data_IF_268737975799
#
_entry.id   IF_268737975799
#
_cell.length_a   1.000
_cell.length_b   1.000
_cell.length_c   1.000
_cell.angle_alpha   90.00
_cell.angle_beta   90.00
_cell.angle_gamma   90.00
#
_symmetry.space_group_name_H-M   'P 1'
#
loop_
_entity.id
_entity.type
_entity.pdbx_description
1 polymer ?
#
# COMPACT_ATOMS: atom_id res chain seq x y z
N UNK A 1 18.74 6.39 -1.74
CA UNK A 1 17.79 6.07 -1.23
C UNK A 1 18.18 4.99 -0.31
N UNK A 2 18.60 5.29 1.01
CA UNK A 2 19.25 4.86 2.23
C UNK A 2 18.08 3.93 3.18
N UNK A 3 16.86 4.83 2.90
CA UNK A 3 15.76 4.22 4.10
C UNK A 3 14.82 3.12 3.30
N UNK A 4 15.15 2.83 1.94
CA UNK A 4 14.32 1.80 1.35
C UNK A 4 15.11 0.39 1.43
N UNK A 5 16.18 0.83 1.00
CA UNK A 5 17.36 -0.69 1.41
C UNK A 5 17.26 -1.15 2.86
N UNK A 6 17.10 -0.14 4.16
CA UNK A 6 17.09 -0.67 5.36
C UNK A 6 15.53 -1.26 5.68
N UNK A 7 14.44 -0.75 4.76
CA UNK A 7 13.24 -1.64 5.03
C UNK A 7 13.29 -3.05 4.65
N UNK A 8 13.44 -3.00 3.68
CA UNK A 8 13.67 -4.41 2.43
C UNK A 8 14.96 -5.84 3.43
N UNK A 9 16.02 -4.99 3.63
CA UNK A 9 16.32 -5.54 4.71
C UNK A 9 16.19 -6.09 6.14
N UNK A 10 15.44 -5.29 6.54
CA UNK A 10 14.58 -5.72 7.88
C UNK A 10 13.76 -6.90 8.08
N UNK A 11 12.55 -6.80 6.28
CA UNK A 11 11.80 -7.75 5.89
C UNK A 11 12.15 -8.69 5.85
N UNK A 12 13.69 -8.99 5.08
CA UNK A 12 14.38 -9.95 4.51
C UNK A 12 14.75 -10.99 5.70
N UNK A 13 14.84 -10.03 6.86
CA UNK A 13 15.24 -10.86 8.13
C UNK A 13 14.49 -11.38 9.06
N UNK A 14 13.57 -10.73 9.03
CA UNK A 14 12.22 -11.08 9.49
C UNK A 14 11.64 -11.97 9.04
N UNK A 15 11.60 -12.57 7.65
CA UNK A 15 11.37 -13.37 6.75
C UNK A 15 12.02 -14.26 6.80
N UNK A 16 13.18 -14.20 7.45
CA UNK A 16 14.40 -15.47 7.87
C UNK A 16 15.32 -16.01 6.81
N UNK A 17 15.35 -14.69 5.71
CA UNK A 17 15.97 -15.28 4.39
C UNK A 17 17.58 -14.76 4.41
N UNK A 18 18.18 -16.00 5.14
CA UNK A 18 19.41 -16.04 5.05
C UNK A 18 20.76 -15.98 3.79
N UNK A 19 20.00 -16.44 2.58
CA UNK A 19 20.36 -16.32 1.72
C UNK A 19 20.15 -15.48 0.09
N UNK A 20 21.17 -14.69 -0.51
CA UNK A 20 21.27 -13.73 -1.51
C UNK A 20 19.81 -14.76 -2.68
N UNK A 21 20.35 -15.40 -3.06
CA UNK A 21 19.56 -15.84 -4.36
C UNK A 21 18.50 -16.26 -3.83
N UNK A 22 17.76 -16.55 -2.86
CA UNK A 22 16.85 -17.28 -2.40
C UNK A 22 16.20 -16.14 -2.17
N UNK A 23 16.40 -14.23 -1.64
CA UNK A 23 16.07 -13.42 -1.31
C UNK A 23 16.41 -12.70 -2.81
N UNK A 24 16.39 -13.05 -3.37
CA UNK A 24 16.67 -12.05 -4.78
C UNK A 24 14.83 -12.69 -5.63
N UNK A 25 14.83 -13.48 -5.59
CA UNK A 25 13.35 -13.31 -6.32
C UNK A 25 12.62 -13.06 -5.64
N UNK A 26 12.09 -13.20 -4.21
CA UNK A 26 11.14 -12.22 -3.18
C UNK A 26 11.43 -10.79 -3.35
N UNK A 27 12.40 -10.59 -3.48
CA UNK A 27 12.49 -8.98 -3.07
C UNK A 27 11.76 -8.56 -3.99
N UNK A 28 11.69 -8.46 -5.38
CA UNK A 28 10.48 -7.85 -6.04
C UNK A 28 9.29 -8.26 -6.39
N UNK A 29 8.77 -8.94 -5.08
CA UNK A 29 7.37 -9.49 -5.02
C UNK A 29 6.91 -8.61 -3.81
N UNK A 30 8.10 -8.77 -2.35
CA UNK A 30 8.00 -8.04 -1.36
C UNK A 30 8.03 -5.94 -1.52
N UNK A 31 8.78 -5.51 -2.93
CA UNK A 31 8.61 -4.56 -2.99
C UNK A 31 7.38 -4.11 -4.06
N UNK A 32 6.48 -5.12 -4.85
CA UNK A 32 5.10 -4.74 -5.47
C UNK A 32 4.20 -4.53 -4.21
N UNK A 33 4.23 -5.60 -3.23
CA UNK A 33 2.97 -5.64 -1.85
C UNK A 33 2.92 -4.16 -1.86
N UNK A 34 4.33 -3.98 -0.81
CA UNK A 34 4.64 -2.56 -0.43
C UNK A 34 3.96 -1.15 -1.31
N UNK A 35 4.52 -1.54 -2.49
CA UNK A 35 3.87 -0.02 -3.55
C UNK A 35 2.32 -0.37 -3.93
N UNK A 36 1.77 -1.54 -3.61
CA UNK A 36 0.45 -1.48 -3.85
C UNK A 36 -0.17 -1.34 -2.25
N UNK A 37 0.20 -1.41 -1.54
CA UNK A 37 -0.31 -0.80 -0.03
C UNK A 37 -0.21 0.40 0.00
N UNK A 38 1.37 1.25 -0.95
CA UNK A 38 1.47 2.57 0.01
C UNK A 38 0.20 3.05 -1.89
N UNK A 39 -0.33 2.52 -2.77
CA UNK A 39 -1.30 2.97 -3.22
C UNK A 39 -2.63 2.56 -2.71
N UNK A 40 -2.77 2.06 -2.12
CA UNK A 40 -4.30 1.73 -1.45
C UNK A 40 -4.45 2.79 -0.24
N UNK A 41 -3.15 3.82 0.11
CA UNK A 41 -3.83 4.25 1.15
C UNK A 41 -3.61 3.76 2.93
N UNK A 42 -3.40 2.61 2.39
CA UNK A 42 -3.22 1.50 3.84
C UNK A 42 -2.16 1.51 4.03
N UNK A 43 -1.63 2.40 5.19
CA UNK A 43 -0.41 2.62 5.62
C UNK A 43 -0.77 1.59 6.57
N UNK A 44 0.48 0.43 7.41
CA UNK A 44 0.03 -0.24 9.02
C UNK A 44 -0.40 1.46 9.73
N UNK A 45 -1.76 1.24 10.38
CA UNK A 45 -2.21 2.26 11.08
C UNK A 45 -1.10 2.80 11.94
N UNK A 46 -1.44 4.15 11.89
CA UNK A 46 -1.24 5.21 13.27
C UNK A 46 0.39 4.92 13.66
N UNK A 47 1.72 4.87 13.03
CA UNK A 47 2.86 4.89 13.47
C UNK A 47 3.19 6.95 13.92
N UNK A 48 2.23 7.35 13.30
CA UNK A 48 2.25 8.78 13.47
C UNK A 48 1.12 9.66 14.18
N UNK A 49 -0.11 8.87 14.13
CA UNK A 49 -0.98 10.00 15.07
C UNK A 49 -1.02 10.11 16.34
N UNK A 50 0.29 9.98 17.04
CA UNK A 50 1.08 10.65 17.89
C UNK A 50 1.88 12.02 18.26
N UNK A 51 1.40 12.81 17.49
CA UNK A 51 2.22 14.18 17.73
C UNK A 51 0.90 14.95 16.70
N UNK A 52 0.31 15.48 17.44
CA UNK A 52 -0.62 16.72 17.94
C UNK A 52 0.37 17.84 17.18
N UNK A 53 -0.05 18.80 16.20
CA UNK A 53 -0.25 19.89 16.19
C UNK A 53 -0.50 20.64 14.48
N UNK A 54 -0.95 20.94 13.59
CA UNK A 54 -0.84 21.58 12.80
C UNK A 54 -1.16 21.37 11.07
N UNK A 55 -2.30 22.00 10.64
CA UNK A 55 -2.33 22.30 9.31
C UNK A 55 -2.40 20.82 8.31
N UNK A 56 -3.83 21.53 8.10
CA UNK A 56 -4.45 20.99 6.82
C UNK A 56 -3.97 20.35 6.09
N UNK A 57 -3.95 18.87 5.60
CA UNK A 57 -4.59 18.78 4.21
C UNK A 57 -2.93 18.31 3.47
N UNK A 58 -2.28 17.37 4.08
CA UNK A 58 -1.16 16.52 3.24
C UNK A 58 -0.65 15.54 3.36
N UNK A 59 -1.79 14.47 3.35
CA UNK A 59 -2.18 12.33 3.76
C UNK A 59 -1.50 11.92 2.41
N UNK A 60 -0.11 11.61 2.58
CA UNK A 60 0.26 10.01 1.65
C UNK A 60 0.34 10.98 -0.18
N UNK A 61 0.77 9.80 -0.56
CA UNK A 61 0.56 10.24 -2.39
C UNK A 61 -1.22 9.97 -2.42
N UNK A 62 -1.85 11.58 -2.84
CA UNK A 62 -2.53 11.63 -3.01
C UNK A 62 -3.07 10.59 -4.32
N UNK A 63 -4.09 9.87 -4.09
CA UNK A 63 -5.21 9.47 -5.12
C UNK A 63 -5.84 10.54 -5.94
N UNK A 64 -5.26 10.41 -7.47
CA UNK A 64 -5.60 11.77 -8.12
C UNK A 64 -7.27 11.76 -8.32
N UNK A 65 -7.72 10.58 -7.86
CA UNK A 65 -9.30 10.16 -7.93
C UNK A 65 -9.83 10.68 -7.08
N UNK A 66 -9.28 10.42 -5.92
CA UNK A 66 -9.65 10.96 -4.61
C UNK A 66 -9.82 12.25 -4.86
N UNK A 67 -9.04 13.41 -4.96
CA UNK A 67 -8.68 14.84 -5.06
C UNK A 67 -9.48 15.28 -6.03
N UNK A 68 -9.84 14.70 -7.16
CA UNK A 68 -11.07 15.36 -7.92
C UNK A 68 -11.88 15.22 -7.42
N UNK A 69 -13.08 13.72 -6.65
CA UNK A 69 -14.08 13.94 -6.12
C UNK A 69 -13.97 14.62 -4.95
N UNK A 70 -12.73 14.95 -4.00
CA UNK A 70 -13.11 15.38 -2.97
C UNK A 70 -13.23 17.10 -3.46
N UNK A 71 -12.37 18.45 -4.69
CA UNK A 71 -12.66 18.71 -5.04
C UNK A 71 -14.14 19.70 -5.69
N UNK A 72 -14.47 18.70 -6.45
CA UNK A 72 -15.77 19.13 -6.81
C UNK A 72 -17.34 18.22 -5.63
N UNK A 73 -16.53 18.09 -4.55
CA UNK A 73 -17.44 18.40 -3.30
C UNK A 73 -17.53 20.00 -2.72
N UNK A 74 -16.23 20.07 -2.33
CA UNK A 74 -15.92 21.33 -2.16
C UNK A 74 -15.99 22.53 -2.46
N UNK A 75 -16.18 22.28 -4.49
CA UNK A 75 -16.90 23.40 -5.36
C UNK A 75 -18.52 23.36 -5.09
N UNK A 76 -19.18 22.04 -4.67
CA UNK A 76 -20.74 21.76 -4.88
C UNK A 76 -21.05 21.86 -6.15
N UNK A 77 -19.99 20.99 -7.07
CA UNK A 77 -20.03 20.66 -8.40
C UNK A 77 -22.31 19.90 -8.95
N UNK A 78 -21.79 19.90 -9.41
CA UNK A 78 -23.22 19.51 -9.96
C UNK A 78 -23.49 17.82 -9.99
N UNK A 79 -24.88 17.19 -9.27
CA UNK A 79 -24.67 15.82 -8.93
C UNK A 79 -24.31 14.69 -9.88
N UNK A 80 -24.24 15.36 -11.06
CA UNK A 80 -23.63 14.39 -12.13
C UNK A 80 -22.19 14.32 -12.22
N UNK A 81 -21.81 15.13 -12.42
CA UNK A 81 -20.08 15.30 -11.88
C UNK A 81 -19.48 14.62 -11.02
N UNK A 82 -20.07 14.58 -9.49
CA UNK A 82 -19.93 14.19 -8.62
C UNK A 82 -19.94 12.55 -8.92
N UNK A 83 -21.26 11.95 -9.08
CA UNK A 83 -21.17 10.99 -9.58
C UNK A 83 -20.26 10.17 -10.00
N UNK A 84 -20.00 10.61 -11.53
CA UNK A 84 -18.89 10.34 -12.21
C UNK A 84 -17.66 10.33 -11.82
N UNK A 85 -17.32 11.49 -11.11
CA UNK A 85 -16.17 10.93 -10.26
C UNK A 85 -15.77 9.92 -9.13
N UNK A 86 -17.41 9.90 -8.68
CA UNK A 86 -17.62 8.96 -7.55
C UNK A 86 -17.26 6.98 -7.92
N UNK A 87 -17.75 7.43 -9.48
CA UNK A 87 -17.91 5.65 -10.23
C UNK A 87 -16.33 5.83 -10.28
N UNK A 88 -15.80 6.77 -10.98
CA UNK A 88 -13.88 6.67 -11.41
C UNK A 88 -13.11 6.63 -9.88
N UNK A 89 -13.81 7.03 -8.91
CA UNK A 89 -12.75 6.65 -7.20
C UNK A 89 -13.28 5.20 -6.99
N UNK A 90 -14.01 4.83 -6.93
CA UNK A 90 -14.39 3.31 -6.79
C UNK A 90 -13.90 2.35 -7.98
N UNK A 91 -13.75 2.75 -9.01
CA UNK A 91 -12.83 1.23 -9.66
C UNK A 91 -12.03 2.08 -9.66
N UNK A 92 -11.10 3.38 -9.56
CA UNK A 92 -9.57 3.25 -9.02
C UNK A 92 -9.25 2.13 -7.71
N UNK A 93 -10.15 2.52 -6.64
CA UNK A 93 -10.10 1.68 -5.54
C UNK A 93 -10.06 0.37 -5.84
N UNK A 94 -11.17 -0.33 -6.91
CA UNK A 94 -11.06 -1.64 -7.33
C UNK A 94 -10.12 -1.91 -7.78
N UNK A 95 -9.59 -1.45 -8.52
CA UNK A 95 -8.04 -1.82 -9.46
C UNK A 95 -6.88 -1.67 -8.73
N UNK A 96 -6.69 -1.01 -7.87
CA UNK A 96 -6.13 -1.15 -6.25
C UNK A 96 -5.84 -2.35 -6.06
N UNK A 97 -7.01 -2.35 -5.26
CA UNK A 97 -7.23 -3.76 -4.26
C UNK A 97 -6.63 -5.09 -5.31
N UNK A 98 -7.20 -5.24 -6.59
CA UNK A 98 -6.70 -5.98 -7.34
C UNK A 98 -5.38 -6.22 -7.34
N UNK A 99 -4.74 -5.64 -7.68
CA UNK A 99 -3.34 -5.63 -7.80
C UNK A 99 -2.75 -6.05 -6.43
N UNK A 100 -3.09 -5.29 -5.49
CA UNK A 100 -2.88 -5.90 -3.95
C UNK A 100 -2.92 -7.55 -3.61
N UNK A 101 -4.17 -7.91 -4.25
CA UNK A 101 -4.76 -8.97 -3.91
C UNK A 101 -3.68 -10.31 -5.10
N UNK A 102 -3.52 -9.66 -6.21
CA UNK A 102 -2.22 -10.36 -7.18
C UNK A 102 -1.15 -10.20 -6.39
N UNK A 103 -0.77 -8.89 -6.12
CA UNK A 103 1.26 -9.04 -5.48
C UNK A 103 1.66 -10.08 -4.09
N UNK A 104 -0.10 -9.96 -3.29
CA UNK A 104 0.40 -10.74 -2.02
C UNK A 104 -0.14 -11.99 -2.43
N UNK A 105 -0.27 -12.72 -3.22
CA UNK A 105 -1.04 -13.87 -3.83
C UNK A 105 0.53 -15.03 -4.60
N UNK A 106 1.28 -13.82 -5.35
CA UNK A 106 2.50 -14.16 -5.85
C UNK A 106 3.48 -14.07 -4.59
N UNK A 107 3.36 -13.72 -3.94
CA UNK A 107 4.34 -13.04 -2.32
C UNK A 107 4.51 -15.02 -1.47
N UNK A 108 2.97 -15.16 -1.42
CA UNK A 108 2.44 -16.64 -0.97
C UNK A 108 2.97 -17.53 -1.61
N UNK A 109 3.03 -17.58 -2.97
CA UNK A 109 3.95 -18.89 -3.92
C UNK A 109 5.09 -18.90 -3.46
N UNK A 110 5.91 -17.94 -3.11
CA UNK A 110 7.21 -18.11 -2.58
C UNK A 110 7.61 -18.42 -1.35
N UNK A 111 6.68 -18.37 -0.25
CA UNK A 111 6.98 -17.79 0.81
C UNK A 111 6.76 -19.36 1.51
N UNK A 112 7.07 -19.71 2.59
CA UNK A 112 7.18 -21.01 3.41
C UNK A 112 5.73 -20.67 4.42
N UNK A 113 5.06 -21.47 4.78
CA UNK A 113 3.79 -21.27 5.97
C UNK A 113 4.35 -20.43 6.95
N UNK A 114 5.79 -20.63 7.74
CA UNK A 114 6.41 -19.94 8.76
C UNK A 114 6.51 -18.34 8.06
N UNK A 115 6.91 -18.10 7.13
CA UNK A 115 7.35 -16.64 6.86
C UNK A 115 5.90 -16.21 6.04
N UNK A 116 4.90 -16.48 5.76
CA UNK A 116 3.68 -15.92 5.60
C UNK A 116 3.58 -15.66 6.52
N UNK A 117 2.97 -16.55 7.77
CA UNK A 117 2.70 -15.83 9.16
C UNK A 117 3.62 -14.60 9.66
N UNK A 118 4.98 -14.71 9.03
CA UNK A 118 5.78 -13.47 9.59
C UNK A 118 5.14 -12.41 8.76
N UNK A 119 4.93 -12.45 7.09
CA UNK A 119 4.55 -11.34 6.20
C UNK A 119 3.41 -11.06 6.48
N UNK A 120 2.39 -11.86 7.67
CA UNK A 120 1.16 -11.42 8.06
C UNK A 120 0.97 -10.90 9.24
N UNK A 121 2.00 -11.03 10.31
CA UNK A 121 2.55 -9.62 11.57
C UNK A 121 2.92 -8.56 11.14
N UNK A 122 3.75 -8.76 9.93
CA UNK A 122 4.37 -7.35 9.40
C UNK A 122 3.09 -6.57 8.39
N UNK A 123 2.26 -7.21 8.01
CA UNK A 123 1.34 -6.61 7.38
C UNK A 123 1.31 -6.38 5.97
N UNK A 124 2.13 -7.10 5.59
CA UNK A 124 2.77 -7.49 4.07
C UNK A 124 1.13 -8.25 3.48
N UNK A 125 1.14 -9.29 4.12
CA UNK A 125 0.05 -10.03 3.31
C UNK A 125 -1.61 -10.13 4.78
N UNK A 126 -2.43 -9.68 3.82
CA UNK A 126 -3.99 -10.17 4.95
C UNK A 126 -4.89 -10.93 4.35
#
# INVERSE_FOLDING_TARGET
MRFQQRMMDNIRQSLGFTNDTDWAAVQPLVQKVLDAHRAMGTPGRMMFRGRRGGRAGQFGPSDPAGDALQSAIDSNAPADQIKGLLARYKDSQKAKQGALDTAEANLRQVLTVKQEAEATLMGLLQ
#
